data_IF_518695087149
#
_entry.id   IF_518695087149
#
_cell.length_a   1.000
_cell.length_b   1.000
_cell.length_c   1.000
_cell.angle_alpha   90.00
_cell.angle_beta   90.00
_cell.angle_gamma   90.00
#
_symmetry.space_group_name_H-M   'P 1'
#
loop_
_entity.id
_entity.type
_entity.pdbx_description
1 polymer ?
#
# COMPACT_ATOMS: atom_id res chain seq x y z
N UNK A 1 0.13 18.40 20.15
CA UNK A 1 1.13 18.92 18.94
C UNK A 1 1.11 17.35 18.09
N UNK A 2 -0.09 17.92 16.59
CA UNK A 2 0.03 16.77 15.58
C UNK A 2 1.22 17.02 15.07
N UNK A 3 1.81 15.77 14.51
CA UNK A 3 3.16 15.98 13.27
C UNK A 3 2.56 16.14 12.31
N UNK A 4 2.12 17.10 11.82
CA UNK A 4 2.24 17.37 9.79
C UNK A 4 2.63 16.85 8.85
N UNK A 5 2.39 16.11 8.11
CA UNK A 5 3.10 15.54 7.38
C UNK A 5 2.49 15.53 6.02
N UNK A 6 2.58 16.87 5.18
CA UNK A 6 2.31 17.22 3.60
C UNK A 6 3.15 16.23 2.88
N UNK A 7 1.81 15.57 2.17
CA UNK A 7 2.43 14.76 0.77
C UNK A 7 0.98 15.50 -0.63
N UNK A 8 1.57 15.91 -1.23
CA UNK A 8 1.29 16.43 -2.42
C UNK A 8 1.02 15.44 -3.76
N UNK A 9 -0.18 14.80 -4.29
CA UNK A 9 0.15 13.68 -5.04
C UNK A 9 -1.07 14.19 -6.29
N UNK A 10 0.00 14.29 -7.57
CA UNK A 10 -0.24 14.48 -9.02
C UNK A 10 -1.22 13.68 -9.41
N UNK A 11 -2.13 13.73 -9.84
CA UNK A 11 -3.20 12.56 -10.72
C UNK A 11 -2.94 12.98 -12.10
N UNK A 12 -2.07 12.78 -13.07
CA UNK A 12 -2.14 12.31 -14.05
C UNK A 12 -3.71 11.75 -14.90
N UNK A 13 -4.72 12.84 -15.28
CA UNK A 13 -5.09 11.88 -16.48
C UNK A 13 -4.73 11.30 -17.77
N UNK A 14 -5.40 9.56 -17.77
CA UNK A 14 -4.85 9.23 -19.20
C UNK A 14 -5.95 9.38 -20.19
N UNK A 15 -5.42 9.67 -21.44
CA UNK A 15 -6.11 9.91 -22.55
C UNK A 15 -6.20 8.19 -23.03
N UNK A 16 -7.14 7.80 -22.93
CA UNK A 16 -7.66 6.66 -24.10
C UNK A 16 -7.26 6.93 -25.70
N UNK A 17 -5.94 5.64 -25.82
CA UNK A 17 -5.86 5.65 -26.93
C UNK A 17 -5.99 4.27 -27.67
N UNK A 18 -6.57 3.87 -28.68
CA UNK A 18 -6.82 2.21 -29.32
C UNK A 18 -5.35 1.82 -29.78
N UNK A 19 -5.21 0.51 -28.88
CA UNK A 19 -4.01 -0.41 -29.94
C UNK A 19 -4.13 -0.63 -31.10
N UNK A 20 -3.43 -0.63 -31.60
CA UNK A 20 -3.38 -1.71 -33.14
C UNK A 20 -2.70 -2.61 -32.68
N UNK A 21 -2.69 -4.16 -32.98
CA UNK A 21 -1.69 -5.44 -33.23
C UNK A 21 -0.31 -5.16 -34.08
N UNK A 22 0.82 -5.76 -33.91
CA UNK A 22 1.98 -5.88 -34.65
C UNK A 22 1.43 -7.15 -35.18
N UNK A 23 1.70 -7.39 -36.45
CA UNK A 23 2.11 -8.45 -37.48
C UNK A 23 3.56 -9.16 -37.21
N UNK A 24 3.63 -10.29 -36.67
CA UNK A 24 4.86 -11.18 -36.93
C UNK A 24 5.42 -10.86 -38.25
N UNK A 25 7.29 -10.57 -38.28
CA UNK A 25 7.91 -10.81 -39.06
C UNK A 25 9.25 -11.35 -38.52
N UNK A 26 9.33 -12.86 -38.63
CA UNK A 26 10.75 -12.96 -38.54
C UNK A 26 12.14 -12.46 -39.34
N UNK A 27 13.43 -12.33 -38.97
CA UNK A 27 14.59 -12.64 -39.22
C UNK A 27 15.70 -11.83 -38.76
N UNK A 28 16.30 -12.26 -37.62
CA UNK A 28 18.22 -12.43 -38.05
C UNK A 28 18.85 -12.07 -37.73
N UNK A 29 20.23 -11.95 -37.22
CA UNK A 29 20.79 -11.46 -36.38
C UNK A 29 22.47 -11.24 -36.97
N UNK A 30 22.69 -9.73 -36.33
CA UNK A 30 24.05 -9.67 -36.24
C UNK A 30 24.64 -8.79 -34.97
N UNK A 31 25.84 -8.64 -34.83
CA UNK A 31 26.48 -8.17 -33.80
C UNK A 31 27.41 -6.79 -34.02
N UNK A 32 27.92 -6.25 -33.08
CA UNK A 32 29.37 -5.08 -32.13
C UNK A 32 28.73 -4.04 -33.01
N UNK A 33 28.75 -2.71 -31.78
CA UNK A 33 29.47 -1.95 -31.37
C UNK A 33 29.61 -0.57 -31.82
N UNK A 34 29.17 0.67 -30.94
CA UNK A 34 29.68 2.11 -30.73
C UNK A 34 29.42 2.57 -32.18
N UNK A 35 29.14 4.18 -31.32
CA UNK A 35 28.62 5.42 -32.53
C UNK A 35 29.49 6.26 -32.85
N UNK A 36 28.81 7.46 -33.44
CA UNK A 36 29.79 8.50 -34.06
C UNK A 36 28.60 10.40 -34.56
N UNK A 37 29.08 10.92 -33.85
CA UNK A 37 29.00 12.46 -33.69
C UNK A 37 28.98 13.23 -34.94
N UNK A 38 28.19 13.97 -35.71
CA UNK A 38 28.44 15.28 -36.35
C UNK A 38 27.29 16.05 -36.70
N UNK A 39 26.33 17.38 -36.11
CA UNK A 39 27.37 18.49 -36.37
C UNK A 39 26.66 19.15 -37.72
N UNK A 40 25.93 20.32 -37.47
CA UNK A 40 25.75 22.07 -38.46
C UNK A 40 24.34 22.38 -38.16
N UNK A 41 23.97 23.87 -38.26
CA UNK A 41 25.19 24.76 -38.19
C UNK A 41 23.77 25.71 -38.30
N UNK A 42 23.77 26.81 -37.94
CA UNK A 42 24.12 28.77 -38.67
C UNK A 42 22.28 28.82 -39.40
N UNK A 43 21.52 30.35 -39.04
CA UNK A 43 21.93 31.39 -38.27
C UNK A 43 20.90 32.57 -38.80
N UNK A 44 20.77 33.78 -38.00
CA UNK A 44 20.13 35.39 -38.52
C UNK A 44 18.59 35.46 -38.23
N UNK A 45 18.65 36.66 -38.55
CA UNK A 45 17.60 37.51 -37.56
C UNK A 45 16.95 38.45 -38.58
N UNK A 46 15.11 39.20 -37.98
CA UNK A 46 14.72 39.99 -38.09
C UNK A 46 14.79 40.70 -39.08
N UNK A 47 13.52 41.35 -39.40
CA UNK A 47 12.74 42.25 -39.49
C UNK A 47 11.45 42.28 -39.55
N UNK A 48 10.19 43.65 -39.31
CA UNK A 48 8.84 43.87 -39.54
C UNK A 48 8.31 44.08 -41.17
N UNK A 49 7.17 44.07 -41.18
CA UNK A 49 5.99 44.56 -40.29
C UNK A 49 4.62 44.67 -41.68
N UNK A 50 3.50 44.99 -40.67
CA UNK A 50 1.98 45.50 -41.78
C UNK A 50 1.51 43.98 -42.35
N UNK A 51 0.23 43.97 -41.96
CA UNK A 51 -0.96 45.38 -41.18
C UNK A 51 -2.52 44.33 -41.47
N UNK A 52 -3.41 44.40 -40.79
CA UNK A 52 -4.61 44.32 -40.63
C UNK A 52 -5.74 42.78 -40.98
N UNK A 53 -6.61 42.43 -40.55
CA UNK A 53 -7.82 42.51 -39.97
C UNK A 53 -8.39 41.90 -38.90
N UNK A 54 -9.19 42.58 -37.72
CA UNK A 54 -9.53 41.80 -36.63
C UNK A 54 -10.23 40.94 -36.78
N UNK A 55 -10.49 40.05 -35.53
CA UNK A 55 -11.30 39.54 -35.05
C UNK A 55 -10.84 39.34 -33.56
N UNK A 56 -11.94 39.44 -32.26
CA UNK A 56 -12.21 39.31 -31.57
C UNK A 56 -12.25 37.96 -30.45
N UNK A 57 -11.01 37.90 -29.95
CA UNK A 57 -11.62 36.98 -28.54
C UNK A 57 -11.51 37.01 -27.53
N UNK A 58 -12.06 36.17 -26.56
CA UNK A 58 -11.82 36.81 -25.32
C UNK A 58 -10.76 36.36 -23.91
N UNK A 59 -10.49 37.29 -23.38
CA UNK A 59 -9.81 37.37 -22.14
C UNK A 59 -10.65 35.67 -21.39
N UNK A 60 -10.18 34.32 -21.84
CA UNK A 60 -9.99 33.38 -21.20
C UNK A 60 -9.46 33.17 -19.88
N UNK A 61 -10.57 34.03 -19.07
CA UNK A 61 -10.06 33.31 -17.26
C UNK A 61 -10.95 32.46 -16.97
N UNK A 62 -10.38 31.56 -17.62
CA UNK A 62 -11.09 29.82 -17.03
C UNK A 62 -9.47 29.20 -16.79
N UNK A 63 -8.56 29.72 -16.22
CA UNK A 63 -7.52 28.79 -15.23
C UNK A 63 -8.57 28.61 -14.36
N UNK A 64 -8.73 27.16 -14.63
CA UNK A 64 -10.10 26.20 -13.41
C UNK A 64 -9.29 26.06 -12.81
N UNK A 65 -9.73 26.73 -11.54
CA UNK A 65 -9.19 25.89 -10.28
C UNK A 65 -8.68 24.93 -9.91
N UNK A 66 -7.66 24.12 -9.81
CA UNK A 66 -7.04 23.03 -9.81
C UNK A 66 -7.66 22.82 -8.05
N UNK A 67 -8.67 22.56 -7.92
CA UNK A 67 -9.62 21.87 -6.86
C UNK A 67 -8.18 21.10 -5.70
N UNK A 68 -7.20 21.47 -5.45
CA UNK A 68 -6.24 20.57 -4.51
C UNK A 68 -6.89 19.91 -3.13
N UNK A 69 -7.82 18.98 -3.50
CA UNK A 69 -8.45 17.95 -2.07
C UNK A 69 -7.28 18.31 -1.66
N UNK A 70 -6.55 18.48 -0.03
CA UNK A 70 -5.75 18.37 0.74
C UNK A 70 -6.52 17.59 1.40
N UNK A 71 -6.58 15.68 1.82
CA UNK A 71 -6.99 14.55 3.46
C UNK A 71 -5.37 14.91 4.29
N UNK A 72 -6.06 15.39 5.00
CA UNK A 72 -5.51 15.46 6.58
C UNK A 72 -5.26 14.17 7.16
N UNK A 73 -4.29 13.27 7.65
CA UNK A 73 -4.38 12.20 7.83
C UNK A 73 -4.11 12.21 9.58
N UNK A 74 -4.51 11.04 10.40
CA UNK A 74 -4.29 10.83 11.80
C UNK A 74 -3.51 9.47 11.68
N UNK A 75 -3.08 9.50 12.93
CA UNK A 75 -2.47 7.98 13.22
C UNK A 75 -3.17 7.59 13.86
N UNK A 76 -3.40 5.82 14.22
CA UNK A 76 -4.07 5.03 14.75
C UNK A 76 -3.49 3.52 14.86
N UNK A 77 -3.73 3.04 16.47
CA UNK A 77 -2.78 1.86 16.70
C UNK A 77 -3.80 1.23 16.05
N UNK A 78 -3.28 -0.16 15.77
CA UNK A 78 -3.76 -1.35 15.07
C UNK A 78 -4.66 -1.80 16.73
N UNK A 79 -6.10 -2.38 16.17
CA UNK A 79 -6.83 -2.87 17.27
C UNK A 79 -6.34 -4.12 17.54
N UNK A 80 -6.49 -4.63 18.67
CA UNK A 80 -6.17 -5.94 19.19
C UNK A 80 -5.03 -6.62 19.03
N UNK A 81 -3.92 -5.93 18.76
CA UNK A 81 -2.85 -6.57 18.95
C UNK A 81 -2.26 -7.63 19.81
N UNK A 82 -2.79 -7.74 21.05
CA UNK A 82 -3.00 -8.46 21.87
C UNK A 82 -3.07 -9.78 20.96
N UNK A 83 -4.75 -10.31 20.69
CA UNK A 83 -4.79 -11.20 19.62
C UNK A 83 -3.99 -11.68 18.37
N UNK A 84 -3.33 -10.56 17.54
CA UNK A 84 -2.59 -11.02 16.33
C UNK A 84 -1.39 -11.28 17.51
N UNK A 85 -0.70 -11.03 18.17
CA UNK A 85 0.63 -11.37 18.90
C UNK A 85 0.37 -12.96 19.43
N UNK A 86 -1.05 -13.42 20.09
CA UNK A 86 -1.50 -14.51 20.43
C UNK A 86 -1.53 -15.22 19.57
N UNK A 87 -1.79 -15.29 18.40
CA UNK A 87 -2.46 -16.27 17.00
C UNK A 87 -0.85 -16.72 16.70
N UNK A 88 -1.37 -18.08 16.61
CA UNK A 88 0.30 -19.03 16.88
C UNK A 88 1.08 -18.54 14.76
N UNK A 89 -0.10 -18.61 13.97
CA UNK A 89 0.57 -18.23 13.06
C UNK A 89 1.18 -16.82 12.32
N UNK A 90 1.09 -16.01 13.82
CA UNK A 90 1.62 -15.00 13.52
C UNK A 90 3.30 -14.73 13.78
N UNK A 91 4.17 -14.97 12.31
CA UNK A 91 5.41 -14.70 13.01
C UNK A 91 6.57 -13.76 13.04
N UNK A 92 5.52 -12.40 13.20
CA UNK A 92 6.02 -11.26 13.16
C UNK A 92 6.98 -10.20 12.35
N UNK A 93 7.71 -10.16 12.25
CA UNK A 93 8.80 -9.52 11.42
C UNK A 93 9.43 -10.81 10.71
N UNK A 94 8.97 -10.63 9.12
CA UNK A 94 9.39 -12.26 8.39
C UNK A 94 9.56 -11.32 6.55
N UNK A 95 10.39 -11.82 6.43
CA UNK A 95 10.57 -11.40 4.86
C UNK A 95 9.56 -12.59 4.44
N UNK A 96 9.42 -11.92 2.60
CA UNK A 96 8.73 -12.61 1.99
C UNK A 96 9.66 -14.07 1.23
N UNK A 97 10.71 -14.25 1.43
CA UNK A 97 11.77 -15.22 0.89
C UNK A 97 11.84 -15.98 1.96
N UNK A 98 11.69 -15.60 3.32
CA UNK A 98 11.75 -16.64 4.93
C UNK A 98 10.62 -17.65 4.49
N UNK A 99 9.34 -16.49 4.18
CA UNK A 99 7.99 -17.72 4.21
C UNK A 99 7.72 -18.28 3.01
N UNK A 100 8.77 -18.01 1.99
CA UNK A 100 8.40 -18.76 0.82
C UNK A 100 9.29 -20.13 1.31
N UNK A 101 10.30 -20.43 1.50
CA UNK A 101 11.19 -21.41 2.66
C UNK A 101 9.80 -21.95 3.42
N UNK A 102 9.34 -21.29 4.12
CA UNK A 102 8.66 -22.27 5.73
C UNK A 102 7.82 -22.78 5.02
N UNK A 103 7.06 -22.44 3.64
CA UNK A 103 5.71 -22.60 2.80
C UNK A 103 5.70 -23.86 1.89
N UNK A 104 7.13 -23.83 1.30
CA UNK A 104 7.37 -24.55 0.46
C UNK A 104 7.37 -26.10 0.41
N UNK A 105 6.38 -27.11 -0.49
CA UNK A 105 5.88 -28.20 -0.73
C UNK A 105 4.65 -28.37 0.71
N UNK A 106 4.71 -27.63 1.51
CA UNK A 106 3.37 -27.51 2.33
C UNK A 106 1.95 -27.46 1.75
N UNK A 107 0.80 -28.54 2.16
CA UNK A 107 -0.33 -28.68 1.65
C UNK A 107 -1.19 -27.17 1.44
N UNK A 108 -1.75 -27.56 0.26
CA UNK A 108 -2.78 -25.93 -0.10
C UNK A 108 -3.78 -25.48 1.10
N UNK A 109 -3.98 -24.24 1.19
CA UNK A 109 -4.28 -23.95 2.34
C UNK A 109 -3.21 -23.40 3.65
N UNK A 110 -2.34 -23.89 3.64
CA UNK A 110 -1.32 -23.95 5.04
C UNK A 110 -0.70 -21.90 4.32
N UNK A 111 -0.80 -21.36 5.35
CA UNK A 111 -0.65 -19.74 5.53
C UNK A 111 0.23 -19.08 6.77
N UNK A 112 0.75 -18.41 6.96
CA UNK A 112 0.81 -17.46 8.23
C UNK A 112 0.98 -15.89 7.51
N UNK A 113 0.83 -15.04 9.04
CA UNK A 113 1.16 -13.73 9.10
C UNK A 113 1.80 -13.29 9.29
N UNK A 114 2.64 -12.02 8.68
CA UNK A 114 3.73 -11.22 9.06
C UNK A 114 3.95 -10.25 9.07
N UNK A 115 4.88 -9.42 9.33
CA UNK A 115 5.00 -8.01 9.28
C UNK A 115 5.37 -7.36 7.71
N UNK A 116 4.92 -6.81 7.24
CA UNK A 116 5.05 -6.32 5.71
C UNK A 116 6.00 -5.56 5.33
N UNK A 117 7.17 -6.18 4.35
CA UNK A 117 8.48 -5.28 3.98
C UNK A 117 8.36 -3.92 3.75
N UNK A 118 6.80 -3.67 3.13
CA UNK A 118 6.63 -2.63 2.40
C UNK A 118 6.29 -1.17 3.57
N UNK A 119 6.46 -0.44 3.38
CA UNK A 119 6.66 0.93 3.80
C UNK A 119 5.13 1.27 4.43
N UNK A 120 4.55 1.04 3.35
CA UNK A 120 2.42 1.49 3.44
C UNK A 120 1.47 0.23 4.15
N UNK A 121 1.99 -0.84 4.23
CA UNK A 121 1.75 -1.99 4.65
C UNK A 121 2.46 -2.45 6.11
N UNK A 122 1.12 -2.51 7.38
CA UNK A 122 2.23 -3.35 8.37
C UNK A 122 1.65 -5.06 8.17
N UNK A 123 0.58 -5.16 7.59
CA UNK A 123 0.61 -6.64 7.50
C UNK A 123 0.95 -7.23 6.33
N UNK A 124 0.87 -8.61 6.15
CA UNK A 124 1.08 -9.39 4.68
C UNK A 124 0.87 -10.95 5.29
N UNK A 125 -0.24 -11.18 4.60
CA UNK A 125 -0.15 -12.56 4.79
C UNK A 125 0.37 -13.67 3.10
N UNK A 126 1.10 -14.54 3.48
CA UNK A 126 1.89 -15.37 2.84
C UNK A 126 1.44 -17.04 2.70
N UNK A 127 0.72 -17.68 2.05
CA UNK A 127 -0.43 -18.59 1.69
C UNK A 127 0.22 -19.57 0.75
N UNK A 128 -0.24 -20.78 0.83
CA UNK A 128 -0.30 -21.63 -0.48
C UNK A 128 -1.42 -22.15 -1.11
N UNK A 129 -1.71 -21.72 -2.66
CA UNK A 129 -2.50 -22.07 -3.40
C UNK A 129 -2.05 -22.49 -4.83
N UNK A 130 -2.69 -23.52 -5.46
CA UNK A 130 -1.85 -23.56 -6.85
C UNK A 130 -0.58 -24.59 -6.84
N UNK A 131 -0.28 -24.94 -5.66
CA UNK A 131 1.18 -25.51 -5.99
C UNK A 131 2.32 -24.07 -5.72
N UNK A 132 1.58 -23.11 -5.04
CA UNK A 132 2.99 -21.69 -5.65
C UNK A 132 2.69 -20.96 -3.72
N UNK A 133 3.54 -20.42 -3.56
CA UNK A 133 3.49 -19.45 -2.70
C UNK A 133 2.82 -18.01 -3.00
N UNK A 134 1.85 -17.57 -2.48
CA UNK A 134 1.01 -16.42 -3.01
C UNK A 134 1.27 -15.44 -1.47
N UNK A 135 1.37 -13.96 -1.84
CA UNK A 135 1.30 -13.34 -0.82
C UNK A 135 0.02 -11.91 -0.99
N UNK A 136 -0.79 -11.76 -0.01
CA UNK A 136 -1.55 -10.52 0.00
C UNK A 136 -1.16 -9.92 1.29
N UNK A 137 -1.33 -8.61 0.73
CA UNK A 137 -0.85 -7.33 1.63
C UNK A 137 -2.32 -6.67 2.23
N UNK A 138 -2.41 -6.63 3.78
CA UNK A 138 -3.76 -6.18 4.57
C UNK A 138 -3.54 -4.69 4.35
N UNK A 139 -5.09 -4.47 3.70
CA UNK A 139 -4.99 -2.60 3.43
C UNK A 139 -5.88 -2.19 4.60
N UNK A 140 -5.88 -0.85 4.48
CA UNK A 140 -6.97 -0.29 5.67
C UNK A 140 -7.95 1.18 5.10
N UNK A 141 -8.88 1.19 5.41
CA UNK A 141 -9.05 2.70 5.31
C UNK A 141 -10.02 2.44 6.15
N UNK A 142 -10.19 3.71 6.98
CA UNK A 142 -11.89 4.61 7.69
C UNK A 142 -11.64 3.42 8.83
N UNK A 143 -10.48 2.78 9.73
CA UNK A 143 -10.46 2.04 10.48
C UNK A 143 -11.14 0.56 9.95
N UNK A 144 -10.94 0.35 8.77
CA UNK A 144 -11.85 -1.47 8.52
C UNK A 144 -9.84 -1.85 7.71
N UNK A 145 -9.97 -2.90 7.94
CA UNK A 145 -8.69 -4.02 7.41
C UNK A 145 -9.50 -4.89 5.93
N UNK A 146 -8.46 -4.98 5.18
CA UNK A 146 -9.05 -5.91 3.80
C UNK A 146 -7.79 -6.34 2.92
N UNK A 147 -8.25 -7.39 2.25
CA UNK A 147 -7.02 -7.79 0.76
C UNK A 147 -7.29 -7.04 0.38
N UNK A 148 -8.40 -6.38 -0.20
CA UNK A 148 -8.62 -5.18 -1.44
C UNK A 148 -9.71 -3.82 -0.49
N UNK A 149 -9.06 -2.97 -0.13
CA UNK A 149 -9.92 -1.70 0.42
C UNK A 149 -10.54 -1.22 -0.36
N UNK A 150 -10.55 -0.90 -1.75
CA UNK A 150 -11.10 -0.31 -2.35
C UNK A 150 -12.37 -0.99 -3.18
N UNK A 151 -11.93 -2.28 -3.45
CA UNK A 151 -13.27 -3.40 -3.85
C UNK A 151 -13.99 -3.93 -3.08
N UNK A 152 -15.60 -2.71 -3.12
CA UNK A 152 -16.84 -3.34 -1.82
C UNK A 152 -17.24 -4.25 -1.89
N UNK A 153 -16.65 -5.53 -2.85
CA UNK A 153 -17.26 -7.01 -2.68
C UNK A 153 -16.34 -7.51 -1.69
N UNK A 154 -14.89 -7.08 -1.73
CA UNK A 154 -14.09 -7.71 -0.69
C UNK A 154 -14.33 -7.49 0.65
N UNK A 155 -14.32 -9.12 1.40
CA UNK A 155 -14.93 -8.70 2.53
C UNK A 155 -13.52 -7.85 3.60
N UNK A 156 -14.30 -7.15 4.41
CA UNK A 156 -13.64 -6.10 5.08
C UNK A 156 -14.17 -6.04 6.89
N UNK A 157 -13.11 -5.97 7.61
CA UNK A 157 -13.14 -5.90 9.07
C UNK A 157 -12.84 -5.07 10.03
N UNK A 158 -13.03 -4.37 11.25
CA UNK A 158 -12.39 -3.74 12.21
C UNK A 158 -11.07 -4.68 12.72
N UNK A 159 -10.81 -5.88 12.24
CA UNK A 159 -9.74 -6.60 13.11
C UNK A 159 -9.44 -7.50 11.94
N UNK A 160 -8.03 -7.45 12.21
CA UNK A 160 -7.16 -8.46 11.46
C UNK A 160 -7.18 -9.66 11.55
N UNK A 161 -7.67 -10.41 12.51
CA UNK A 161 -8.10 -11.88 12.96
C UNK A 161 -9.10 -12.21 12.04
N UNK A 162 -10.22 -11.07 12.53
CA UNK A 162 -11.71 -11.40 11.41
C UNK A 162 -11.33 -11.30 10.21
N UNK A 163 -10.38 -10.72 9.66
CA UNK A 163 -9.93 -11.12 8.01
C UNK A 163 -9.64 -11.85 7.66
N UNK A 164 -8.83 -12.63 8.48
CA UNK A 164 -8.20 -14.03 8.58
C UNK A 164 -9.19 -14.96 8.58
N UNK A 165 -10.26 -14.86 9.64
CA UNK A 165 -10.82 -15.88 10.28
C UNK A 165 -11.95 -15.99 8.26
N UNK A 166 -12.23 -15.04 7.90
CA UNK A 166 -13.37 -15.36 6.72
C UNK A 166 -12.74 -15.84 5.37
N UNK A 167 -11.42 -15.75 5.76
CA UNK A 167 -10.90 -16.80 4.85
C UNK A 167 -10.26 -18.12 5.00
N UNK A 168 -10.60 -18.61 5.60
CA UNK A 168 -10.55 -20.02 6.91
C UNK A 168 -11.42 -21.15 5.91
N UNK A 169 -12.29 -20.96 5.89
CA UNK A 169 -13.36 -21.99 5.14
C UNK A 169 -13.08 -22.35 3.44
N UNK A 170 -12.48 -23.38 3.16
CA UNK A 170 -12.15 -23.91 1.72
C UNK A 170 -13.84 -23.91 0.31
N UNK A 171 -14.86 -24.00 1.09
CA UNK A 171 -16.07 -24.19 0.63
C UNK A 171 -17.06 -22.75 0.73
N UNK A 172 -16.06 -21.66 1.13
CA UNK A 172 -16.65 -20.55 0.80
C UNK A 172 -15.62 -19.60 0.13
N UNK A 173 -14.53 -19.89 -0.53
CA UNK A 173 -12.96 -19.26 -0.48
C UNK A 173 -13.32 -19.54 -2.44
N UNK A 174 -13.32 -18.44 -3.08
CA UNK A 174 -13.28 -18.12 -4.98
C UNK A 174 -11.75 -18.84 -4.70
N UNK A 175 -11.85 -18.95 -5.95
CA UNK A 175 -10.61 -19.69 -6.73
C UNK A 175 -9.26 -18.32 -6.80
N UNK A 176 -9.45 -17.43 -6.72
CA UNK A 176 -8.31 -16.24 -6.82
C UNK A 176 -8.87 -15.32 -5.48
N UNK A 177 -8.94 -15.58 -4.46
CA UNK A 177 -8.87 -15.27 -2.75
C UNK A 177 -8.48 -16.52 -2.17
N UNK A 178 -7.61 -15.42 -0.80
CA UNK A 178 -6.54 -15.83 0.40
C UNK A 178 -7.41 -17.55 -0.07
N UNK A 179 -7.02 -18.58 0.35
CA UNK A 179 -7.32 -19.47 1.29
C UNK A 179 -6.28 -20.10 2.50
N UNK A 180 -7.14 -19.44 3.66
CA UNK A 180 -6.03 -19.44 4.98
C UNK A 180 -7.01 -20.82 5.81
N UNK A 181 -6.91 -22.08 5.12
CA UNK A 181 -7.59 -23.03 6.00
C UNK A 181 -6.49 -24.06 7.00
N UNK A 182 -4.83 -23.41 6.77
CA UNK A 182 -4.00 -24.56 7.48
C UNK A 182 -3.00 -23.81 8.09
N UNK A 183 -3.29 -23.02 9.55
CA UNK A 183 -2.30 -22.12 9.80
C UNK A 183 -0.92 -22.73 10.15
N UNK A 184 0.05 -22.01 10.04
CA UNK A 184 1.53 -22.50 9.79
C UNK A 184 2.18 -21.84 11.22
N UNK A 185 2.37 -22.60 12.39
CA UNK A 185 2.28 -22.10 13.66
C UNK A 185 4.17 -21.79 13.71
N UNK A 186 3.89 -21.17 14.50
CA UNK A 186 5.41 -20.44 14.91
C UNK A 186 6.35 -21.21 15.82
N UNK A 187 7.75 -21.62 15.64
CA UNK A 187 8.13 -22.61 16.67
C UNK A 187 8.81 -21.81 17.51
N UNK A 188 8.49 -20.55 17.88
CA UNK A 188 9.25 -19.95 18.91
C UNK A 188 7.87 -18.30 19.63
N UNK A 189 8.49 -18.13 21.04
CA UNK A 189 7.76 -17.13 21.62
C UNK A 189 8.19 -15.80 21.26
N UNK A 190 7.40 -14.73 21.48
CA UNK A 190 7.83 -13.30 21.34
C UNK A 190 8.59 -12.87 22.34
N UNK A 191 9.53 -11.53 22.57
CA UNK A 191 10.19 -11.14 23.29
C UNK A 191 9.02 -10.42 24.71
N UNK A 192 9.67 -10.69 26.12
CA UNK A 192 8.19 -10.39 26.79
C UNK A 192 8.32 -8.59 26.92
N UNK A 193 9.16 -7.97 25.82
CA UNK A 193 9.37 -6.03 25.48
C UNK A 193 8.06 -6.30 24.21
N UNK A 194 8.05 -7.16 23.40
CA UNK A 194 6.49 -7.14 22.27
C UNK A 194 5.59 -7.66 22.70
N UNK A 195 5.39 -8.61 23.80
CA UNK A 195 4.61 -8.54 24.59
C UNK A 195 3.49 -7.73 25.31
N UNK A 196 4.56 -7.06 26.35
CA UNK A 196 4.43 -6.32 26.61
C UNK A 196 3.66 -4.69 26.11
N UNK A 197 4.52 -4.42 24.83
CA UNK A 197 3.89 -3.26 24.40
C UNK A 197 2.25 -3.26 23.43
N UNK A 198 2.35 -5.49 23.02
CA UNK A 198 0.96 -5.65 22.71
C UNK A 198 -0.14 -4.89 23.64
N UNK A 199 0.47 -5.09 25.16
CA UNK A 199 -0.90 -5.17 26.18
C UNK A 199 -1.54 -3.78 25.91
N UNK A 200 -0.14 -2.78 26.07
CA UNK A 200 0.00 -1.20 26.56
C UNK A 200 -0.74 -0.98 25.45
N UNK A 201 -0.76 -1.57 23.92
CA UNK A 201 -1.25 -0.36 22.62
C UNK A 201 -2.66 -0.74 22.98
N UNK A 202 -3.20 -2.20 23.84
CA UNK A 202 -4.17 -2.27 23.69
C UNK A 202 -5.32 -1.65 24.75
N UNK A 203 -4.89 -0.86 25.53
CA UNK A 203 -5.40 0.17 26.60
C UNK A 203 -5.10 1.53 26.16
N UNK A 204 -4.46 2.14 25.08
CA UNK A 204 -4.34 3.40 24.68
C UNK A 204 -4.58 3.61 23.18
N UNK A 205 -4.81 4.88 22.85
CA UNK A 205 -4.92 5.06 21.47
C UNK A 205 -3.62 5.51 21.14
N UNK A 206 -3.40 6.29 20.15
CA UNK A 206 -1.95 6.30 19.50
C UNK A 206 -1.77 8.07 20.13
N UNK A 207 -2.83 9.06 20.09
CA UNK A 207 -2.36 10.23 20.99
C UNK A 207 -1.58 10.25 22.57
N UNK A 208 -2.60 9.18 23.17
CA UNK A 208 -2.21 9.65 24.42
C UNK A 208 -1.27 8.50 25.07
N UNK A 209 -0.65 8.02 24.34
CA UNK A 209 0.87 7.31 24.04
C UNK A 209 2.14 8.63 24.71
N UNK A 210 1.69 9.34 24.59
CA UNK A 210 2.58 11.09 24.77
C UNK A 210 2.39 10.89 25.88
N UNK A 211 1.24 10.72 27.07
CA UNK A 211 0.58 11.04 28.25
C UNK A 211 1.64 10.11 29.14
N UNK A 212 2.34 8.61 28.56
CA UNK A 212 2.46 7.41 29.06
C UNK A 212 4.21 7.87 30.13
N UNK A 213 3.93 7.64 31.23
CA UNK A 213 5.59 7.99 32.07
C UNK A 213 6.56 6.77 31.35
N UNK A 214 6.33 7.20 30.40
CA UNK A 214 7.34 6.31 29.73
C UNK A 214 8.51 6.88 28.93
N UNK A 215 10.26 6.74 28.70
CA UNK A 215 11.00 7.02 27.76
C UNK A 215 10.64 7.69 26.77
N UNK A 216 10.83 8.40 25.49
CA UNK A 216 10.68 8.77 24.36
C UNK A 216 10.82 7.82 23.08
N UNK A 217 11.94 6.77 23.62
CA UNK A 217 12.46 5.52 22.89
C UNK A 217 11.04 4.77 23.05
N UNK A 218 10.53 4.17 24.22
CA UNK A 218 9.71 3.48 24.33
C UNK A 218 8.15 3.38 24.42
N UNK A 219 7.82 5.03 24.16
CA UNK A 219 6.52 5.57 22.99
C UNK A 219 6.76 5.55 21.91
N UNK A 220 7.92 5.80 21.11
CA UNK A 220 7.83 5.23 19.75
C UNK A 220 7.92 3.91 19.36
N UNK A 221 8.70 2.75 20.68
CA UNK A 221 8.44 1.26 20.39
C UNK A 221 6.70 1.21 20.37
N UNK A 222 5.94 1.80 21.21
CA UNK A 222 4.68 1.76 21.60
C UNK A 222 3.92 1.76 20.00
N UNK A 223 4.60 2.52 19.56
CA UNK A 223 3.72 3.63 18.18
C UNK A 223 3.81 2.94 17.17
N UNK A 224 4.75 1.62 17.27
CA UNK A 224 5.28 0.97 16.22
C UNK A 224 4.08 0.94 14.76
N UNK A 225 3.41 -0.32 15.67
CA UNK A 225 1.68 -0.51 14.37
C UNK A 225 1.19 0.48 14.61
N UNK A 226 1.11 1.70 14.06
CA UNK A 226 0.27 2.40 13.72
C UNK A 226 -0.58 2.41 11.69
N UNK A 227 -1.75 2.95 12.06
CA UNK A 227 -2.16 2.85 10.65
C UNK A 227 -1.94 4.38 10.17
N UNK A 228 -2.38 5.05 9.04
CA UNK A 228 -2.77 6.50 8.68
C UNK A 228 -4.15 6.04 8.69
N UNK A 229 -4.83 7.20 9.26
CA UNK A 229 -6.52 6.90 8.41
C UNK A 229 -6.64 8.72 8.17
N UNK A 230 -7.58 8.86 6.76
CA UNK A 230 -7.82 10.14 6.53
C UNK A 230 -8.92 11.45 7.73
N UNK A 231 -8.88 11.99 8.08
CA UNK A 231 -9.61 12.99 8.80
C UNK A 231 -10.83 13.66 7.59
N UNK A 232 -11.72 13.40 8.29
CA UNK A 232 -13.42 13.83 7.68
C UNK A 232 -13.09 15.29 7.95
N UNK A 233 -12.60 16.44 7.16
CA UNK A 233 -13.09 17.91 6.94
C UNK A 233 -14.64 17.99 7.16
N UNK A 234 -15.24 18.79 8.25
CA UNK A 234 -16.48 18.66 7.85
C UNK A 234 -16.33 19.97 7.73
N UNK A 235 -17.44 20.21 6.37
CA UNK A 235 -17.31 21.55 5.70
C UNK A 235 -18.10 22.77 6.57
N UNK A 236 -16.88 23.29 6.91
CA UNK A 236 -17.59 24.82 7.37
C UNK A 236 -18.25 25.16 6.54
N UNK A 237 -20.03 25.37 6.74
CA UNK A 237 -20.91 25.87 5.99
C UNK A 237 -20.61 27.98 6.13
#
# INVERSE_FOLDING_TARGET
>A
MASTVVAAVATATRSNTSSPTPVINKSVVDSQGHPRTSSTGTALQMSAAETTDGRVFATDLNQKYAIHTIVEYTNALVPDMVSISNAPYYWGRMDRYEAEQLLEGRPEGTFLLRDSAQINYLFSISFRRYKRTLHARIEHLNGMFSFDITDKSVFSAPKITDVVANYKDPSKCLFFEPLLSIPMCRGFTFSLQHLCRSTIASHCDYASVADLPLPAQLKKFVREYHYKQPVRVTDQE
#
